data_IF_874823744666
#
_entry.id   IF_874823744666
#
_cell.length_a   1.000
_cell.length_b   1.000
_cell.length_c   1.000
_cell.angle_alpha   90.00
_cell.angle_beta   90.00
_cell.angle_gamma   90.00
#
_symmetry.space_group_name_H-M   'P 1'
#
loop_
_entity.id
_entity.type
_entity.pdbx_description
1 polymer ?
#
# COMPACT_ATOMS: atom_id res chain seq x y z
N UNK A 1 -14.16 -5.01 -22.96
CA UNK A 1 -15.26 -4.96 -21.97
C UNK A 1 -15.04 -6.02 -21.28
N UNK A 2 -15.66 -6.86 -20.48
CA UNK A 2 -15.59 -7.84 -19.84
C UNK A 2 -16.25 -8.68 -20.17
N UNK A 3 -17.13 -9.43 -21.45
CA UNK A 3 -17.32 -10.20 -22.60
C UNK A 3 -16.31 -10.33 -23.65
N UNK A 4 -15.41 -9.42 -23.49
CA UNK A 4 -14.36 -10.05 -24.22
C UNK A 4 -12.82 -10.64 -23.20
N UNK A 5 -13.15 -11.21 -22.46
CA UNK A 5 -12.56 -11.95 -21.40
C UNK A 5 -13.25 -13.39 -21.00
N UNK A 6 -12.70 -14.11 -20.73
CA UNK A 6 -12.90 -15.50 -20.22
C UNK A 6 -13.50 -14.98 -18.63
N UNK A 7 -13.25 -13.98 -18.29
CA UNK A 7 -13.89 -13.59 -17.36
C UNK A 7 -15.33 -13.37 -16.70
N UNK A 8 -15.94 -13.61 -15.83
CA UNK A 8 -17.39 -13.28 -15.81
C UNK A 8 -17.37 -11.58 -15.63
N UNK A 9 -18.43 -11.28 -15.99
CA UNK A 9 -18.60 -10.16 -15.71
C UNK A 9 -19.27 -9.65 -14.11
N UNK A 10 -18.71 -8.92 -13.25
CA UNK A 10 -19.18 -8.56 -12.04
C UNK A 10 -20.17 -7.64 -11.92
N UNK A 11 -20.79 -6.87 -12.88
CA UNK A 11 -21.61 -5.57 -12.91
C UNK A 11 -23.04 -6.66 -12.87
N UNK A 12 -23.14 -7.78 -13.45
CA UNK A 12 -24.45 -8.65 -14.10
C UNK A 12 -24.83 -9.49 -12.12
N UNK A 13 -23.58 -9.80 -11.38
CA UNK A 13 -23.47 -10.33 -10.22
C UNK A 13 -24.61 -9.81 -9.62
N UNK A 14 -25.84 -10.57 -9.45
CA UNK A 14 -26.79 -10.29 -8.04
C UNK A 14 -26.07 -9.97 -6.37
N UNK A 15 -24.78 -10.33 -6.14
CA UNK A 15 -23.87 -10.46 -4.99
C UNK A 15 -23.34 -9.06 -5.35
N UNK A 16 -22.48 -8.85 -6.35
CA UNK A 16 -22.49 -7.43 -6.51
C UNK A 16 -23.01 -6.59 -6.01
N UNK A 17 -24.13 -6.44 -6.93
CA UNK A 17 -25.30 -5.46 -6.89
C UNK A 17 -25.97 -5.33 -5.35
N UNK A 18 -25.92 -6.26 -4.78
CA UNK A 18 -26.00 -6.47 -3.26
C UNK A 18 -25.21 -5.70 -2.25
N UNK A 19 -24.01 -5.83 -2.69
CA UNK A 19 -22.63 -5.28 -1.89
C UNK A 19 -22.18 -4.38 -2.37
N UNK A 20 -21.99 -3.88 -3.43
CA UNK A 20 -21.71 -2.10 -4.27
C UNK A 20 -22.22 -1.32 -2.93
N UNK A 21 -21.17 -0.73 -2.82
CA UNK A 21 -21.66 0.36 -1.94
C UNK A 21 -20.76 1.47 -2.61
N UNK A 22 -21.37 2.60 -3.05
CA UNK A 22 -20.77 4.02 -3.72
C UNK A 22 -21.40 4.85 -2.21
N UNK A 23 -19.82 5.42 -1.93
CA UNK A 23 -19.65 6.13 -0.86
C UNK A 23 -20.85 7.51 -1.09
N UNK A 24 -21.83 7.81 -0.23
CA UNK A 24 -22.87 8.92 -0.46
C UNK A 24 -22.23 10.46 0.10
N UNK A 25 -20.84 10.50 0.04
CA UNK A 25 -20.25 11.81 0.13
C UNK A 25 -20.86 13.12 -0.64
N UNK A 26 -21.95 13.85 -0.43
CA UNK A 26 -22.35 15.04 -0.74
C UNK A 26 -22.74 15.11 -2.00
N UNK A 27 -24.17 15.27 -2.13
CA UNK A 27 -25.17 15.48 -3.50
C UNK A 27 -24.71 14.70 -4.83
N UNK A 28 -25.37 13.52 -4.92
CA UNK A 28 -25.29 12.49 -5.88
C UNK A 28 -24.35 12.82 -6.80
N UNK A 29 -23.38 11.21 -6.55
CA UNK A 29 -22.31 10.64 -7.69
C UNK A 29 -22.43 9.00 -7.74
N UNK A 30 -23.52 8.54 -7.54
CA UNK A 30 -22.66 6.97 -7.87
C UNK A 30 -21.75 7.45 -8.50
N UNK A 31 -20.61 6.37 -7.96
CA UNK A 31 -19.54 6.57 -8.77
C UNK A 31 -19.62 5.32 -9.68
N UNK A 32 -18.88 6.17 -10.97
CA UNK A 32 -19.35 5.87 -12.36
C UNK A 32 -18.89 4.13 -12.77
N UNK A 33 -19.83 3.61 -13.17
CA UNK A 33 -19.24 1.84 -13.67
C UNK A 33 -18.84 2.07 -15.35
N UNK A 34 -17.18 1.47 -15.16
CA UNK A 34 -16.83 1.46 -15.99
C UNK A 34 -16.81 0.02 -16.75
N UNK A 35 -17.08 -0.37 -17.88
CA UNK A 35 -17.39 -2.08 -18.05
C UNK A 35 -15.84 -2.13 -19.17
N UNK A 36 -15.32 -0.88 -19.25
CA UNK A 36 -14.00 -0.90 -20.69
C UNK A 36 -12.69 -1.95 -19.65
N UNK A 37 -12.30 -3.06 -20.48
CA UNK A 37 -11.01 -3.55 -19.61
C UNK A 37 -9.94 -3.04 -20.63
N UNK A 38 -9.19 -2.48 -20.13
CA UNK A 38 -7.83 -2.29 -21.23
C UNK A 38 -7.18 -3.15 -21.11
N UNK A 39 -6.33 -3.42 -22.44
CA UNK A 39 -4.91 -4.63 -22.85
C UNK A 39 -4.14 -4.30 -21.58
N UNK A 40 -3.04 -5.21 -20.76
CA UNK A 40 -2.21 -4.62 -20.27
C UNK A 40 -1.36 -4.08 -20.65
N UNK A 41 -0.88 -3.10 -19.97
CA UNK A 41 -0.05 -1.71 -20.70
C UNK A 41 1.31 -2.11 -20.14
N UNK A 42 1.38 -3.27 -19.73
CA UNK A 42 3.55 -3.27 -18.81
C UNK A 42 3.56 -5.08 -18.97
N UNK A 43 4.43 -5.80 -19.68
CA UNK A 43 4.92 -7.28 -19.52
C UNK A 43 4.85 -7.92 -17.96
N UNK A 44 5.18 -8.86 -17.58
CA UNK A 44 5.55 -9.91 -16.51
C UNK A 44 5.80 -10.96 -16.47
N UNK A 45 6.68 -11.39 -15.91
CA UNK A 45 7.10 -13.13 -16.17
C UNK A 45 7.57 -13.48 -15.06
N UNK A 46 7.43 -15.02 -15.05
CA UNK A 46 8.21 -15.54 -13.60
C UNK A 46 10.17 -15.01 -13.73
N UNK A 47 10.14 -14.83 -12.02
CA UNK A 47 11.47 -14.38 -11.74
C UNK A 47 11.93 -15.06 -10.58
N UNK A 48 13.44 -15.62 -10.88
CA UNK A 48 14.27 -16.16 -9.89
C UNK A 48 14.12 -17.35 -9.96
N UNK A 49 14.64 -18.51 -8.91
CA UNK A 49 14.06 -19.62 -8.87
C UNK A 49 12.75 -20.02 -8.27
N UNK A 50 12.30 -19.31 -7.54
CA UNK A 50 11.16 -18.57 -6.95
C UNK A 50 9.86 -18.35 -8.15
N UNK A 51 10.18 -18.77 -9.33
CA UNK A 51 9.21 -18.52 -10.28
C UNK A 51 8.04 -17.86 -9.90
N UNK A 52 8.28 -16.76 -9.23
CA UNK A 52 7.23 -15.42 -9.04
C UNK A 52 7.23 -14.51 -9.89
N UNK A 53 6.54 -14.50 -10.49
CA UNK A 53 5.60 -13.45 -11.34
C UNK A 53 5.81 -11.84 -11.34
N UNK A 54 6.94 -11.21 -11.70
CA UNK A 54 7.07 -9.81 -11.41
C UNK A 54 6.86 -9.04 -13.04
N UNK A 55 6.44 -7.68 -12.53
CA UNK A 55 6.30 -6.56 -13.54
C UNK A 55 7.65 -6.37 -14.28
N UNK A 56 7.87 -6.36 -15.75
CA UNK A 56 9.19 -5.33 -16.40
C UNK A 56 9.11 -4.52 -15.84
N UNK A 57 8.28 -3.27 -15.28
CA UNK A 57 8.55 -2.22 -15.21
C UNK A 57 9.79 -2.17 -13.85
N UNK A 58 9.80 -3.10 -13.25
CA UNK A 58 11.10 -3.10 -12.28
C UNK A 58 12.26 -4.05 -12.31
N UNK A 59 12.79 -4.03 -13.16
CA UNK A 59 13.76 -4.69 -13.67
C UNK A 59 15.04 -5.18 -12.98
N UNK A 60 15.38 -4.70 -12.41
CA UNK A 60 16.27 -4.33 -10.72
C UNK A 60 15.81 -4.84 -9.59
N UNK A 61 14.63 -5.05 -9.51
CA UNK A 61 13.86 -5.53 -8.17
C UNK A 61 13.79 -6.99 -8.49
N UNK A 62 13.35 -7.08 -9.49
CA UNK A 62 13.28 -8.69 -10.29
C UNK A 62 14.39 -9.88 -10.37
N UNK A 63 15.52 -8.80 -10.23
CA UNK A 63 17.04 -9.29 -10.66
C UNK A 63 17.22 -10.18 -8.79
N UNK A 64 16.42 -9.72 -7.96
CA UNK A 64 16.05 -10.39 -6.27
C UNK A 64 15.10 -10.39 -6.21
N UNK A 65 14.61 -11.41 -6.98
CA UNK A 65 13.02 -12.28 -6.67
C UNK A 65 13.62 -13.24 -5.84
N UNK A 66 14.61 -13.95 -5.67
CA UNK A 66 15.21 -15.32 -4.72
C UNK A 66 15.07 -14.42 -3.14
N UNK A 67 15.91 -13.47 -3.47
CA UNK A 67 15.96 -12.99 -1.91
C UNK A 67 15.08 -11.79 -1.60
N UNK A 68 13.74 -12.16 -1.53
CA UNK A 68 12.79 -11.53 -1.51
C UNK A 68 12.06 -12.55 -0.81
N UNK A 69 11.57 -11.72 0.36
CA UNK A 69 9.89 -12.45 1.32
C UNK A 69 8.78 -12.11 0.67
N UNK A 70 7.74 -12.87 0.14
CA UNK A 70 6.31 -12.73 -0.32
C UNK A 70 5.55 -13.13 0.57
N UNK A 71 4.80 -11.92 1.34
CA UNK A 71 3.70 -12.56 2.22
C UNK A 71 2.23 -12.72 1.17
N UNK A 72 1.66 -13.89 1.49
CA UNK A 72 0.59 -13.73 0.33
C UNK A 72 -1.03 -13.91 1.02
N UNK A 73 -0.77 -13.66 2.42
CA UNK A 73 -1.70 -14.48 3.34
C UNK A 73 -2.43 -13.54 4.41
N UNK A 74 -2.12 -11.62 3.74
CA UNK A 74 -2.62 -10.55 4.56
C UNK A 74 -3.82 -10.07 3.73
N UNK A 75 -4.43 -10.11 4.78
CA UNK A 75 -6.01 -9.33 4.50
C UNK A 75 -6.14 -8.08 5.21
N UNK A 76 -7.28 -7.57 4.49
CA UNK A 76 -7.74 -6.24 5.36
C UNK A 76 -8.97 -5.87 5.61
N UNK A 77 -9.88 -5.39 6.17
CA UNK A 77 -11.45 -4.96 6.41
C UNK A 77 -12.27 -3.21 5.94
N UNK A 78 -10.94 -2.82 5.65
CA UNK A 78 -10.37 -1.54 5.29
C UNK A 78 -10.68 -1.55 3.95
N UNK A 79 -11.16 -0.44 3.25
CA UNK A 79 -11.03 -0.08 1.78
C UNK A 79 -10.07 1.20 1.45
N UNK A 80 -9.92 1.03 0.29
CA UNK A 80 -9.42 1.95 -0.34
C UNK A 80 -7.91 2.59 0.25
N UNK A 81 -7.93 3.46 0.87
CA UNK A 81 -6.43 4.29 1.66
C UNK A 81 -6.42 3.66 2.94
N UNK A 82 -7.41 3.42 3.44
CA UNK A 82 -7.41 2.81 4.99
C UNK A 82 -6.81 1.48 5.40
N UNK A 83 -6.72 1.05 4.13
CA UNK A 83 -6.44 -0.48 3.88
C UNK A 83 -4.84 0.30 4.27
N UNK A 84 -4.09 0.98 3.71
CA UNK A 84 -3.16 1.05 4.39
C UNK A 84 -2.19 1.16 5.77
N UNK A 85 -3.30 2.23 6.39
CA UNK A 85 -2.92 2.29 7.93
C UNK A 85 -3.30 1.25 8.40
N UNK A 86 -4.22 0.20 8.16
CA UNK A 86 -4.71 -1.06 8.89
C UNK A 86 -3.60 -1.81 8.77
N UNK A 87 -2.64 -2.18 7.53
CA UNK A 87 -1.34 -3.03 7.05
C UNK A 87 -0.49 -2.21 8.09
N UNK A 88 -0.08 -0.43 8.56
CA UNK A 88 0.75 0.04 9.43
C UNK A 88 0.89 -0.27 10.30
N UNK A 89 -0.66 -0.76 10.93
CA UNK A 89 -1.13 -0.58 12.42
C UNK A 89 -1.45 -1.87 13.13
N UNK A 90 -2.07 -2.28 12.15
CA UNK A 90 -2.69 -3.66 12.57
C UNK A 90 -4.18 -3.29 12.98
N UNK A 91 -5.07 -2.05 12.64
CA UNK A 91 -5.65 -1.54 13.60
C UNK A 91 -6.91 -1.11 12.28
N UNK A 92 -8.57 -1.34 12.35
CA UNK A 92 -9.18 -0.64 11.62
C UNK A 92 -9.05 0.26 12.07
N UNK A 93 -9.88 0.69 10.74
CA UNK A 93 -10.23 2.90 11.05
C UNK A 93 -11.12 3.31 12.31
N UNK A 94 -11.78 2.36 12.84
CA UNK A 94 -12.69 2.84 14.17
C UNK A 94 -12.03 1.98 15.14
N UNK A 95 -10.76 1.34 15.15
CA UNK A 95 -10.11 1.11 16.49
C UNK A 95 -9.41 2.44 17.26
N UNK A 96 -9.09 2.33 18.29
CA UNK A 96 -7.97 3.38 18.67
C UNK A 96 -6.80 3.02 17.86
N UNK A 97 -6.40 3.98 17.83
CA UNK A 97 -4.97 4.30 16.94
C UNK A 97 -3.79 3.73 17.79
N UNK A 98 -2.83 2.95 17.23
CA UNK A 98 -1.98 2.13 17.36
C UNK A 98 -0.44 3.02 16.68
N UNK A 99 0.67 2.84 17.56
CA UNK A 99 1.97 3.40 16.69
C UNK A 99 2.03 2.49 15.72
N UNK A 100 2.52 2.89 14.49
CA UNK A 100 2.93 2.17 12.98
C UNK A 100 3.70 0.69 13.59
N UNK A 101 3.86 0.26 12.19
CA UNK A 101 4.70 -1.26 12.39
C UNK A 101 6.14 -0.61 12.52
N UNK A 102 6.64 0.38 11.73
CA UNK A 102 7.98 1.26 12.01
C UNK A 102 8.09 1.61 13.21
N UNK A 103 7.44 2.50 13.82
CA UNK A 103 7.66 3.09 15.01
C UNK A 103 7.97 1.80 16.28
N UNK A 104 7.20 0.90 16.30
CA UNK A 104 7.28 -0.44 17.00
C UNK A 104 8.62 -1.14 16.74
N UNK A 105 9.06 -1.31 15.21
CA UNK A 105 10.08 -1.77 14.91
C UNK A 105 11.21 -1.02 15.43
N UNK A 106 11.20 0.11 15.70
CA UNK A 106 12.18 1.47 15.73
C UNK A 106 12.81 1.33 17.50
N UNK A 107 11.24 1.34 18.50
CA UNK A 107 11.06 1.43 19.79
C UNK A 107 11.87 0.09 19.95
N UNK A 108 11.50 -1.34 19.75
CA UNK A 108 11.91 -2.74 20.10
C UNK A 108 13.21 -2.81 19.42
N UNK A 109 14.24 -2.85 18.50
CA UNK A 109 14.86 -3.16 17.81
C UNK A 109 16.36 -2.23 18.06
N UNK A 110 15.49 -0.84 18.54
CA UNK A 110 16.90 0.64 18.22
C UNK A 110 17.07 0.95 16.47
N UNK A 111 18.77 1.17 16.79
CA UNK A 111 19.19 1.39 15.68
C UNK A 111 20.45 0.72 15.49
N UNK A 112 21.04 0.74 14.36
CA UNK A 112 22.63 0.01 14.70
C UNK A 112 23.57 1.74 14.13
N UNK A 113 22.82 2.79 13.78
CA UNK A 113 23.10 4.38 13.71
C UNK A 113 22.49 5.00 14.69
N UNK A 114 23.36 5.95 15.03
CA UNK A 114 22.39 7.05 15.93
C UNK A 114 22.62 8.67 15.02
N UNK A 115 23.37 8.37 13.92
CA UNK A 115 23.57 9.52 13.27
C UNK A 115 22.31 10.15 11.87
N UNK A 116 21.17 8.83 11.82
CA UNK A 116 20.71 9.18 10.40
C UNK A 116 19.21 8.66 11.15
N UNK A 117 17.90 9.26 10.65
CA UNK A 117 16.84 8.36 10.97
C UNK A 117 16.28 7.51 10.95
N UNK A 118 16.42 6.42 11.99
CA UNK A 118 16.13 5.18 12.75
C UNK A 118 14.51 4.61 11.72
N UNK A 119 13.60 5.42 11.17
CA UNK A 119 12.71 5.09 10.57
C UNK A 119 12.64 5.99 9.59
N UNK A 120 12.88 5.63 8.60
CA UNK A 120 12.61 6.70 7.03
C UNK A 120 11.35 6.62 6.13
N UNK A 121 10.69 7.59 6.19
CA UNK A 121 9.42 7.37 5.15
C UNK A 121 9.89 8.14 3.96
N UNK A 122 10.25 6.80 2.81
CA UNK A 122 10.00 7.55 1.28
C UNK A 122 8.88 8.08 0.66
N UNK A 123 9.06 9.45 0.02
CA UNK A 123 7.84 10.16 0.32
C UNK A 123 7.21 10.84 1.58
N UNK A 124 6.10 11.55 1.64
CA UNK A 124 5.59 11.99 3.40
C UNK A 124 3.77 11.66 3.17
N UNK A 125 3.10 11.63 3.78
CA UNK A 125 1.51 11.52 4.09
C UNK A 125 0.84 12.65 3.11
N UNK A 126 0.12 12.66 2.38
CA UNK A 126 -0.40 13.59 1.59
C UNK A 126 -1.42 13.92 2.08
N UNK A 127 -2.10 13.85 3.15
CA UNK A 127 -2.69 14.27 4.02
C UNK A 127 -2.95 13.54 5.74
N UNK A 128 -3.84 14.23 6.17
CA UNK A 128 -3.92 13.61 7.61
C UNK A 128 -4.30 12.38 8.15
N UNK A 129 -5.36 11.88 7.46
CA UNK A 129 -5.20 9.64 7.28
C UNK A 129 -4.10 9.44 7.06
N UNK A 130 -3.08 9.86 6.06
CA UNK A 130 -2.08 9.08 5.78
C UNK A 130 -1.05 9.23 6.68
N UNK A 131 -0.88 9.76 7.73
CA UNK A 131 0.08 10.34 9.18
C UNK A 131 -0.18 9.46 9.53
N UNK A 132 -1.30 8.09 9.93
CA UNK A 132 -1.47 7.14 11.04
C UNK A 132 -0.54 6.08 10.32
N UNK A 133 0.06 5.59 9.16
CA UNK A 133 0.73 5.00 8.83
C UNK A 133 2.31 5.00 9.30
N UNK A 134 2.60 6.10 9.81
CA UNK A 134 4.54 6.31 10.10
C UNK A 134 3.87 6.94 11.37
N UNK A 135 3.00 7.21 12.90
CA UNK A 135 2.75 7.89 13.61
C UNK A 135 3.83 6.91 14.82
N UNK A 136 4.24 7.07 15.74
CA UNK A 136 4.95 6.93 16.91
C UNK A 136 3.83 6.67 18.15
N UNK A 137 2.74 7.79 18.38
CA UNK A 137 1.90 7.93 19.08
C UNK A 137 2.89 8.05 21.05
N UNK A 138 1.91 7.19 21.45
CA UNK A 138 2.76 7.39 22.75
C UNK A 138 4.13 6.28 22.85
N UNK A 139 4.97 5.91 22.06
CA UNK A 139 6.17 5.60 22.01
C UNK A 139 7.12 6.40 21.69
N UNK A 140 6.89 7.98 21.59
CA UNK A 140 7.77 8.95 21.65
C UNK A 140 8.03 9.43 19.99
N UNK A 141 8.13 10.93 19.81
CA UNK A 141 8.49 11.02 18.57
C UNK A 141 9.59 10.97 18.03
N UNK A 142 10.63 10.68 18.93
CA UNK A 142 11.76 9.97 18.57
C UNK A 142 11.65 8.37 17.45
N UNK A 143 10.48 8.18 17.89
CA UNK A 143 10.26 7.04 17.31
C UNK A 143 9.26 6.66 15.70
N UNK A 144 8.64 8.48 15.43
CA UNK A 144 7.62 8.41 13.99
C UNK A 144 8.62 8.26 13.12
N UNK A 145 8.39 7.87 11.99
CA UNK A 145 8.51 8.09 10.92
C UNK A 145 8.68 9.40 10.08
N UNK A 146 10.16 9.74 9.73
CA UNK A 146 10.92 10.94 9.00
C UNK A 146 10.41 10.90 8.23
N UNK A 147 9.76 11.18 7.11
CA UNK A 147 9.62 11.68 5.43
C UNK A 147 10.30 12.34 4.97
N UNK A 148 11.05 11.75 3.67
CA UNK A 148 12.46 12.25 2.71
C UNK A 148 11.94 12.27 1.63
N UNK A 149 11.73 13.57 0.89
CA UNK A 149 11.27 14.42 -0.11
C UNK A 149 12.00 13.91 -1.23
N UNK A 150 10.83 13.23 -2.36
CA UNK A 150 11.38 12.92 -3.39
C UNK A 150 11.79 13.78 -4.69
N UNK A 151 12.44 14.27 -4.48
CA UNK A 151 12.71 15.16 -6.30
C UNK A 151 13.54 14.66 -7.33
N UNK A 152 13.12 13.92 -8.28
CA UNK A 152 13.48 13.55 -9.12
C UNK A 152 14.93 14.57 -10.00
N UNK A 153 14.96 15.63 -10.06
CA UNK A 153 15.75 16.67 -10.20
C UNK A 153 17.08 16.98 -9.04
N UNK A 154 16.67 16.42 -8.02
CA UNK A 154 17.37 16.80 -7.31
C UNK A 154 17.70 15.25 -6.16
N UNK A 155 17.93 13.91 -6.39
CA UNK A 155 18.05 12.93 -5.70
C UNK A 155 18.80 13.31 -4.38
N UNK A 156 18.16 12.29 -3.63
CA UNK A 156 19.35 12.34 -2.41
C UNK A 156 20.47 12.08 -3.17
N UNK A 157 21.65 12.33 -2.82
CA UNK A 157 22.93 12.08 -2.81
C UNK A 157 23.67 11.35 -1.37
N UNK A 158 24.11 9.99 -1.76
CA UNK A 158 24.77 9.45 -1.16
C UNK A 158 26.00 9.21 -0.95
#
# INVERSE_FOLDING_TARGET
TFDKTPLANPLTSAKHQKRFRSVPAQEVNVRDVYPSIYPMQVGYAPRGQCGVEMTDWWPHLASCADDLAFVRNMWTTDNDHFAENQIHTGRHSLDEQQPSLGAWIHYGLGTLNENLPKFVVLGGPTNSTTHWSINSLYLGPEHGGVPLTLDPKNPLRT
#
